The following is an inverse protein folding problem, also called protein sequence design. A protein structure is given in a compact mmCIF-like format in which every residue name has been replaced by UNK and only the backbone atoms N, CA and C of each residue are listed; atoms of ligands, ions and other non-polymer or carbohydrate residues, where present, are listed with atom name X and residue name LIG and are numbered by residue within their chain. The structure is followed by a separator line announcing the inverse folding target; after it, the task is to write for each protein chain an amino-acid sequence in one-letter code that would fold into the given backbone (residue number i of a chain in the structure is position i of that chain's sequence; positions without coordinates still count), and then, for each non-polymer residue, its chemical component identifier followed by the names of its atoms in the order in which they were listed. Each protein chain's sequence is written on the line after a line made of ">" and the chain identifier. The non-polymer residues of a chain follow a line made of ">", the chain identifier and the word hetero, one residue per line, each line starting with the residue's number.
data_IF_775092489976
#
_entry.id   IF_775092489976
#
_cell.length_a   1.000
_cell.length_b   1.000
_cell.length_c   1.000
_cell.angle_alpha   90.00
_cell.angle_beta   90.00
_cell.angle_gamma   90.00
#
_symmetry.space_group_name_H-M   'P 1'
#
loop_
_entity.id
_entity.type
_entity.pdbx_description
1 polymer ?
#
# COMPACT_ATOMS: atom_id res chain seq x y z
N UNK A 1 -18.69 -26.00 11.90
CA UNK A 1 -19.13 -25.14 11.72
C UNK A 1 -18.27 -23.44 12.20
N UNK A 2 -18.20 -22.59 11.55
CA UNK A 2 -17.36 -21.79 11.56
C UNK A 2 -18.14 -20.81 12.93
N UNK A 3 -17.08 -19.92 14.02
CA UNK A 3 -16.95 -19.56 14.98
C UNK A 3 -17.23 -17.97 14.61
N UNK A 4 -18.43 -16.94 14.52
CA UNK A 4 -17.93 -15.58 14.89
C UNK A 4 -17.08 -14.79 16.02
N UNK A 5 -16.24 -13.99 15.04
CA UNK A 5 -15.17 -13.24 15.69
C UNK A 5 -15.82 -12.39 16.86
N UNK A 6 -16.25 -11.77 16.41
CA UNK A 6 -17.81 -10.75 16.94
C UNK A 6 -19.17 -10.75 16.75
N UNK A 7 -19.59 -10.52 17.25
CA UNK A 7 -20.81 -10.40 16.48
C UNK A 7 -22.17 -9.59 18.00
N UNK A 8 -23.06 -8.46 17.39
CA UNK A 8 -23.35 -7.67 17.96
C UNK A 8 -24.79 -6.83 17.55
N UNK A 9 -25.09 -5.88 18.12
CA UNK A 9 -25.90 -5.11 17.73
C UNK A 9 -25.20 -3.60 16.80
N UNK A 10 -25.70 -3.28 15.56
CA UNK A 10 -25.25 -2.01 14.84
C UNK A 10 -26.48 -1.60 14.46
N UNK A 11 -26.09 -0.35 14.44
CA UNK A 11 -27.03 0.68 13.57
C UNK A 11 -27.15 1.04 12.31
N UNK A 12 -27.52 0.83 11.35
CA UNK A 12 -27.41 1.73 9.66
C UNK A 12 -27.60 2.44 9.49
N UNK A 13 -27.66 3.40 8.85
CA UNK A 13 -27.95 4.56 8.53
C UNK A 13 -28.81 4.20 7.68
N UNK A 14 -29.74 4.80 7.15
CA UNK A 14 -30.32 4.80 6.00
C UNK A 14 -31.23 6.36 5.42
N UNK A 15 -31.05 6.50 4.45
CA UNK A 15 -31.59 7.58 3.97
C UNK A 15 -32.19 7.54 2.93
N UNK A 16 -33.72 8.00 3.41
CA UNK A 16 -35.27 7.89 2.59
C UNK A 16 -35.81 9.07 2.31
N UNK A 17 -36.21 9.94 1.48
CA UNK A 17 -36.51 11.31 1.32
C UNK A 17 -35.74 12.35 1.83
N UNK A 18 -34.48 12.74 1.52
CA UNK A 18 -33.89 13.45 2.38
C UNK A 18 -34.00 13.32 4.10
N UNK A 19 -34.43 12.39 4.59
CA UNK A 19 -34.42 12.08 6.03
C UNK A 19 -33.56 10.99 6.21
N UNK A 20 -32.30 11.10 6.99
CA UNK A 20 -31.23 10.34 7.79
C UNK A 20 -32.21 9.29 8.95
N UNK A 21 -32.59 8.17 8.65
CA UNK A 21 -32.80 7.43 10.07
C UNK A 21 -32.11 6.37 10.20
N UNK A 22 -32.17 5.71 11.13
CA UNK A 22 -31.04 4.47 12.07
C UNK A 22 -31.60 3.40 12.16
N UNK A 23 -31.19 2.20 11.58
CA UNK A 23 -32.27 1.05 11.63
C UNK A 23 -31.38 0.08 12.60
N UNK A 24 -31.82 -0.80 13.69
CA UNK A 24 -31.19 -1.62 14.23
C UNK A 24 -30.89 -2.94 13.41
N UNK A 25 -29.48 -3.75 13.34
CA UNK A 25 -29.26 -4.91 12.96
C UNK A 25 -28.41 -5.60 13.61
N UNK A 26 -28.45 -6.65 13.50
CA UNK A 26 -27.34 -7.78 13.80
C UNK A 26 -26.49 -8.11 13.22
N UNK A 27 -25.11 -7.47 13.54
CA UNK A 27 -23.72 -7.93 12.43
C UNK A 27 -22.78 -9.41 13.21
N UNK A 28 -22.63 -10.13 12.38
CA UNK A 28 -21.73 -10.77 12.79
C UNK A 28 -20.56 -11.13 12.04
N UNK A 29 -19.49 -10.97 12.46
CA UNK A 29 -17.89 -11.24 11.71
C UNK A 29 -17.22 -12.21 11.90
N UNK A 30 -16.97 -12.64 10.59
CA UNK A 30 -16.59 -14.45 10.56
C UNK A 30 -15.09 -13.71 10.37
N UNK A 31 -13.79 -14.49 10.53
CA UNK A 31 -12.60 -14.13 9.77
C UNK A 31 -12.13 -15.48 8.79
N UNK A 32 -11.39 -15.01 7.92
CA UNK A 32 -10.67 -16.13 7.02
C UNK A 32 -10.57 -17.63 7.49
N UNK A 33 -10.88 -18.56 7.45
CA UNK A 33 -10.93 -19.97 7.83
C UNK A 33 -10.80 -20.96 6.49
N UNK A 34 -10.03 -21.91 6.69
CA UNK A 34 -10.43 -22.98 5.59
C UNK A 34 -11.07 -23.45 5.11
N UNK A 35 -12.31 -22.88 5.36
CA UNK A 35 -13.59 -23.23 5.15
C UNK A 35 -14.62 -22.37 4.37
N UNK A 36 -13.93 -21.03 4.80
CA UNK A 36 -14.65 -19.80 3.90
C UNK A 36 -13.67 -18.43 4.16
N UNK A 37 -14.46 -17.51 3.43
CA UNK A 37 -13.51 -16.60 3.52
C UNK A 37 -14.04 -15.42 4.53
N UNK A 38 -12.88 -14.39 4.99
CA UNK A 38 -13.81 -13.18 6.40
C UNK A 38 -14.74 -12.48 5.84
N UNK A 39 -15.63 -12.30 6.11
CA UNK A 39 -17.33 -11.94 6.18
C UNK A 39 -17.70 -11.16 7.25
N UNK A 40 -18.44 -9.99 6.55
CA UNK A 40 -19.39 -9.50 7.81
C UNK A 40 -20.41 -9.66 7.75
N UNK A 41 -21.49 -10.50 8.05
CA UNK A 41 -23.25 -10.93 7.61
C UNK A 41 -23.66 -10.03 8.73
N UNK A 42 -24.94 -9.49 8.17
CA UNK A 42 -25.70 -8.57 8.92
C UNK A 42 -27.29 -9.21 8.46
N UNK A 43 -27.94 -8.95 9.52
CA UNK A 43 -29.18 -9.22 9.71
C UNK A 43 -30.38 -8.43 10.09
N UNK A 44 -31.26 -8.07 9.71
CA UNK A 44 -32.40 -7.16 10.57
C UNK A 44 -32.45 -7.86 11.68
N UNK A 45 -33.01 -6.94 12.60
CA UNK A 45 -33.60 -7.00 13.90
C UNK A 45 -35.14 -6.87 13.84
N UNK A 46 -36.13 -7.28 13.44
CA UNK A 46 -37.23 -6.88 13.67
C UNK A 46 -37.55 -7.10 14.96
N UNK A 47 -38.68 -5.97 15.47
CA UNK A 47 -38.90 -5.79 17.00
C UNK A 47 -39.98 -6.19 17.40
N UNK A 48 -40.15 -7.83 16.63
CA UNK A 48 -41.34 -8.42 17.64
C UNK A 48 -40.56 -10.01 18.47
N UNK A 49 -40.67 -9.45 19.76
CA UNK A 49 -40.54 -10.59 20.87
C UNK A 49 -41.02 -11.79 20.78
N UNK A 50 -40.77 -12.24 19.65
CA UNK A 50 -40.31 -14.21 19.65
C UNK A 50 -39.05 -14.82 19.64
N UNK A 51 -38.64 -15.21 20.48
CA UNK A 51 -37.57 -16.02 20.40
C UNK A 51 -37.28 -16.56 18.78
N UNK A 52 -36.57 -16.36 17.65
CA UNK A 52 -36.83 -16.38 16.86
C UNK A 52 -35.28 -17.99 16.37
N UNK A 53 -36.53 -19.03 16.17
CA UNK A 53 -35.41 -19.88 16.18
C UNK A 53 -34.81 -20.10 14.59
N UNK A 54 -33.79 -20.70 14.72
CA UNK A 54 -32.29 -20.75 13.91
C UNK A 54 -32.84 -20.71 12.14
N UNK A 55 -34.31 -21.51 12.00
CA UNK A 55 -35.08 -21.65 10.66
C UNK A 55 -35.19 -20.35 10.21
N UNK A 56 -35.84 -19.14 11.03
CA UNK A 56 -36.40 -17.70 10.19
C UNK A 56 -35.47 -17.16 10.23
N UNK A 57 -34.03 -17.20 10.44
CA UNK A 57 -32.93 -16.44 9.52
C UNK A 57 -32.89 -16.15 8.84
N UNK A 58 -33.30 -17.33 7.49
CA UNK A 58 -33.23 -17.58 5.98
C UNK A 58 -34.25 -16.90 5.41
N UNK A 59 -35.30 -16.20 6.01
CA UNK A 59 -36.60 -15.51 5.37
C UNK A 59 -35.63 -13.54 5.79
N UNK A 60 -34.87 -13.38 5.94
CA UNK A 60 -34.56 -11.88 6.24
C UNK A 60 -33.19 -11.68 5.06
N UNK A 61 -33.61 -10.45 4.41
CA UNK A 61 -31.99 -10.15 3.52
C UNK A 61 -30.72 -10.06 4.15
N UNK A 62 -30.53 -11.32 4.32
CA UNK A 62 -29.14 -11.71 5.07
C UNK A 62 -28.10 -10.77 3.64
N UNK A 63 -27.66 -9.52 3.73
CA UNK A 63 -26.40 -8.90 3.53
C UNK A 63 -25.12 -9.22 3.85
N UNK A 64 -24.25 -9.84 3.08
CA UNK A 64 -22.94 -10.45 3.61
C UNK A 64 -21.89 -9.43 2.81
N UNK A 65 -21.08 -8.57 3.52
CA UNK A 65 -19.70 -7.74 3.08
C UNK A 65 -18.76 -8.58 3.53
N UNK A 66 -17.98 -9.33 2.11
CA UNK A 66 -16.51 -10.16 2.02
C UNK A 66 -15.32 -8.60 2.62
N UNK A 67 -14.92 -8.99 3.55
CA UNK A 67 -14.00 -8.06 4.07
C UNK A 67 -12.93 -7.87 3.26
N UNK A 68 -12.11 -8.81 1.89
CA UNK A 68 -11.90 -8.26 0.84
C UNK A 68 -12.34 -6.84 0.05
N UNK A 69 -13.46 -6.75 0.27
CA UNK A 69 -14.00 -5.82 -0.67
C UNK A 69 -14.21 -4.58 0.20
N UNK A 70 -13.41 -4.42 1.20
CA UNK A 70 -13.80 -3.18 2.01
C UNK A 70 -12.56 -2.29 1.55
N UNK A 71 -12.61 -1.39 1.24
CA UNK A 71 -11.87 -0.16 1.10
C UNK A 71 -11.11 0.35 2.12
N UNK A 72 -12.12 1.19 2.91
CA UNK A 72 -11.47 1.77 4.29
C UNK A 72 -12.66 1.68 5.43
N UNK A 73 -12.24 1.62 6.51
CA UNK A 73 -12.74 1.79 8.19
C UNK A 73 -12.63 2.81 9.13
N UNK A 74 -13.27 3.37 9.19
CA UNK A 74 -12.87 4.77 10.41
C UNK A 74 -13.75 5.44 10.96
N UNK A 75 -13.77 6.28 12.06
CA UNK A 75 -14.34 6.83 12.79
C UNK A 75 -15.29 7.44 11.99
N UNK A 76 -16.71 8.04 12.26
CA UNK A 76 -17.40 9.05 11.51
C UNK A 76 -17.37 9.93 12.97
N UNK A 77 -17.20 11.47 12.28
CA UNK A 77 -17.56 12.39 13.21
C UNK A 77 -19.44 13.06 13.42
N UNK A 78 -19.93 13.30 14.84
CA UNK A 78 -20.88 14.19 14.79
C UNK A 78 -22.22 13.90 14.06
N UNK A 79 -22.59 12.09 13.79
CA UNK A 79 -24.13 12.40 13.39
C UNK A 79 -24.89 12.19 15.27
N UNK A 80 -26.05 12.32 14.78
CA UNK A 80 -26.92 12.00 15.49
C UNK A 80 -27.07 10.69 15.88
N UNK A 81 -26.66 9.99 16.40
CA UNK A 81 -26.30 8.68 16.60
C UNK A 81 -27.44 8.04 17.51
N UNK A 82 -28.68 7.29 17.82
CA UNK A 82 -29.18 6.48 18.36
C UNK A 82 -28.77 6.21 19.86
N UNK A 83 -29.15 6.56 20.88
CA UNK A 83 -28.33 6.01 22.34
C UNK A 83 -27.36 5.45 22.36
N UNK A 84 -26.68 6.76 22.91
CA UNK A 84 -24.96 6.80 23.78
C UNK A 84 -24.00 5.70 22.66
N UNK A 85 -24.30 5.78 21.21
CA UNK A 85 -23.47 5.21 20.17
C UNK A 85 -22.75 6.11 19.48
N UNK A 86 -21.34 5.58 18.89
CA UNK A 86 -20.66 5.72 18.14
C UNK A 86 -20.57 5.82 16.86
N UNK A 87 -20.72 6.23 15.93
CA UNK A 87 -20.57 5.98 14.03
C UNK A 87 -19.45 6.13 13.50
N UNK A 88 -19.64 4.58 12.71
CA UNK A 88 -18.09 4.88 12.13
C UNK A 88 -18.53 4.07 10.65
N UNK A 89 -18.04 5.33 9.45
CA UNK A 89 -17.87 4.10 8.43
C UNK A 89 -17.04 3.28 8.11
N UNK A 90 -17.57 1.89 6.80
CA UNK A 90 -17.25 1.17 6.52
C UNK A 90 -17.41 1.24 4.77
N UNK A 91 -16.45 1.42 4.15
CA UNK A 91 -16.45 1.73 2.91
C UNK A 91 -16.33 0.14 1.84
N UNK A 92 -16.81 0.05 1.19
CA UNK A 92 -16.88 -1.48 0.25
C UNK A 92 -16.58 -0.63 -1.34
N UNK A 93 -16.03 -1.30 -1.99
CA UNK A 93 -16.09 -1.26 -3.63
C UNK A 93 -17.37 -1.11 -4.12
N UNK A 94 -18.76 -1.42 -3.94
CA UNK A 94 -19.94 -1.57 -3.92
C UNK A 94 -20.44 -0.18 -3.53
N UNK A 95 -20.06 0.38 -2.16
CA UNK A 95 -20.79 1.26 -1.65
C UNK A 95 -20.62 1.46 -0.14
N UNK A 96 -20.31 2.74 0.68
CA UNK A 96 -20.76 3.15 1.85
C UNK A 96 -21.39 3.13 2.46
N UNK A 97 -21.26 2.20 3.67
CA UNK A 97 -22.16 2.48 4.67
C UNK A 97 -21.63 3.36 6.16
N UNK A 98 -22.45 4.05 6.67
CA UNK A 98 -22.57 4.78 7.54
C UNK A 98 -23.17 3.89 9.02
N UNK A 99 -22.11 3.39 9.88
CA UNK A 99 -22.38 2.50 10.65
C UNK A 99 -22.58 2.72 12.57
N UNK A 100 -22.90 2.86 13.59
CA UNK A 100 -23.08 2.61 15.16
C UNK A 100 -23.18 2.16 15.67
N UNK A 101 -21.99 1.83 16.50
CA UNK A 101 -22.12 0.63 17.50
C UNK A 101 -22.02 1.36 19.04
N UNK A 102 -21.78 0.90 19.97
CA UNK A 102 -21.87 1.16 22.09
C UNK A 102 -20.42 1.16 21.46
N UNK A 103 -19.45 0.06 20.91
CA UNK A 103 -18.13 -0.04 20.80
C UNK A 103 -17.45 0.22 20.08
N UNK A 104 -17.20 1.22 19.37
CA UNK A 104 -17.30 1.86 17.84
C UNK A 104 -15.57 1.26 17.56
N UNK A 105 -14.77 1.16 18.37
CA UNK A 105 -13.19 1.01 18.59
C UNK A 105 -13.05 -0.35 18.35
N UNK A 106 -13.62 -1.19 18.81
CA UNK A 106 -13.58 -2.39 18.76
C UNK A 106 -14.01 -3.11 17.26
N UNK A 107 -14.88 -2.48 17.07
CA UNK A 107 -15.29 -2.89 15.78
C UNK A 107 -14.50 -2.26 14.93
N UNK A 108 -13.92 -1.11 14.25
CA UNK A 108 -13.28 -0.70 13.54
C UNK A 108 -11.78 -1.74 13.92
N UNK A 109 -11.19 -1.80 15.16
CA UNK A 109 -10.41 -2.69 15.13
C UNK A 109 -10.44 -3.92 14.54
N UNK A 110 -11.77 -4.63 14.72
CA UNK A 110 -11.64 -6.29 13.99
C UNK A 110 -12.14 -6.00 12.56
N UNK A 111 -12.59 -5.07 12.46
CA UNK A 111 -12.99 -4.92 10.91
C UNK A 111 -11.38 -4.61 10.00
N UNK A 112 -10.95 -3.86 10.73
CA UNK A 112 -9.38 -3.16 10.28
C UNK A 112 -8.85 -4.62 10.44
N UNK A 113 -8.61 -5.51 11.02
CA UNK A 113 -7.83 -6.13 11.40
C UNK A 113 -7.71 -7.57 10.15
N UNK A 114 -9.01 -7.83 9.65
CA UNK A 114 -9.54 -9.04 8.90
C UNK A 114 -10.00 -8.74 7.84
N UNK A 115 -9.84 -6.95 7.31
CA UNK A 115 -9.92 -6.79 6.02
C UNK A 115 -8.58 -6.77 5.31
N UNK A 116 -7.74 -5.96 6.51
CA UNK A 116 -6.16 -4.96 5.98
C UNK A 116 -5.73 -5.68 6.33
N UNK A 117 -5.26 -6.64 7.41
CA UNK A 117 -4.01 -7.39 8.44
C UNK A 117 -4.27 -8.89 7.65
N UNK A 118 -4.23 -9.76 6.78
CA UNK A 118 -3.85 -10.75 6.32
C UNK A 118 -2.17 -11.08 6.07
N UNK A 119 -1.64 -10.61 6.97
CA UNK A 119 -0.01 -10.79 6.83
C UNK A 119 0.68 -10.35 8.01
N UNK A 120 -0.35 -10.67 9.59
CA UNK A 120 0.46 -10.48 10.61
C UNK A 120 0.47 -11.81 11.68
N UNK A 121 0.92 -12.81 11.16
CA UNK A 121 1.13 -13.91 11.03
C UNK A 121 2.98 -14.67 10.79
N UNK A 122 4.35 -13.30 10.88
CA UNK A 122 4.93 -13.96 11.00
C UNK A 122 5.88 -12.29 11.70
N UNK A 123 5.82 -12.42 12.67
CA UNK A 123 7.11 -11.63 13.28
C UNK A 123 7.97 -12.16 14.76
N UNK A 124 8.46 -12.66 14.71
CA UNK A 124 9.26 -13.80 15.44
C UNK A 124 10.62 -14.82 14.70
N UNK A 125 11.72 -14.36 14.78
CA UNK A 125 12.40 -14.74 14.28
C UNK A 125 12.65 -16.70 14.36
N UNK A 126 13.41 -16.94 13.39
CA UNK A 126 14.39 -18.45 13.38
C UNK A 126 13.70 -19.92 12.94
N UNK A 127 13.46 -20.22 11.98
CA UNK A 127 13.94 -21.50 11.43
C UNK A 127 14.03 -22.02 9.96
N UNK A 128 14.30 -21.68 8.73
CA UNK A 128 14.58 -22.53 7.97
C UNK A 128 13.77 -23.44 7.37
N UNK A 129 13.04 -23.14 6.52
CA UNK A 129 11.97 -24.02 5.73
C UNK A 129 12.29 -23.96 4.36
N UNK A 130 12.28 -24.88 3.42
CA UNK A 130 13.24 -25.20 2.09
C UNK A 130 11.77 -24.14 0.62
N UNK A 131 12.50 -24.06 -0.01
CA UNK A 131 11.64 -22.72 -0.95
C UNK A 131 10.71 -23.71 -1.60
N UNK A 132 9.43 -23.60 -2.63
CA UNK A 132 8.37 -23.74 -3.47
C UNK A 132 9.26 -23.27 -4.79
N UNK A 133 8.89 -23.50 -5.88
CA UNK A 133 9.05 -22.46 -6.95
C UNK A 133 8.64 -21.13 -6.86
N UNK A 134 9.31 -20.26 -7.33
CA UNK A 134 9.20 -19.22 -7.41
C UNK A 134 8.85 -19.05 -8.59
N UNK A 135 7.60 -18.96 -8.50
CA UNK A 135 6.99 -17.97 -9.88
C UNK A 135 7.93 -16.88 -9.84
N UNK A 136 8.67 -16.16 -10.82
CA UNK A 136 8.88 -15.37 -11.57
C UNK A 136 7.54 -14.21 -11.63
N UNK A 137 7.44 -13.38 -10.43
CA UNK A 137 6.39 -12.46 -9.91
C UNK A 137 7.47 -11.18 -10.50
N UNK A 138 7.08 -10.82 -12.12
CA UNK A 138 7.08 -9.42 -12.54
C UNK A 138 7.54 -8.05 -11.77
N UNK A 139 8.48 -7.57 -11.00
CA UNK A 139 8.07 -6.46 -9.53
C UNK A 139 7.64 -5.40 -10.73
N UNK A 140 6.26 -5.00 -10.21
CA UNK A 140 5.61 -4.08 -10.44
C UNK A 140 6.20 -2.46 -10.60
N UNK A 141 7.27 -2.40 -11.23
CA UNK A 141 7.71 -0.76 -10.74
C UNK A 141 7.15 0.60 -11.22
N UNK A 142 5.45 0.43 -10.75
CA UNK A 142 4.90 1.66 -11.19
C UNK A 142 4.64 2.19 -9.47
N UNK A 143 5.19 1.37 -8.74
CA UNK A 143 4.86 2.18 -7.68
C UNK A 143 6.23 2.28 -6.29
N UNK A 144 7.17 2.40 -7.37
CA UNK A 144 8.61 2.77 -6.30
C UNK A 144 8.45 4.26 -5.94
N UNK A 145 9.00 4.56 -4.88
CA UNK A 145 8.94 5.39 -4.87
C UNK A 145 8.79 6.65 -5.01
N UNK A 146 8.73 7.95 -5.13
CA UNK A 146 9.59 8.97 -5.87
C UNK A 146 10.92 9.33 -5.39
N UNK A 147 11.61 8.82 -4.77
CA UNK A 147 12.81 8.50 -4.76
C UNK A 147 13.90 7.83 -5.99
N UNK A 148 12.92 6.89 -6.15
CA UNK A 148 13.84 6.04 -7.18
C UNK A 148 13.63 6.57 -8.73
N UNK A 149 12.56 7.71 -8.93
CA UNK A 149 12.59 8.34 -10.28
C UNK A 149 13.93 8.83 -10.61
N UNK A 150 14.97 9.05 -9.29
CA UNK A 150 16.37 9.64 -10.46
C UNK A 150 17.66 8.90 -10.27
N UNK A 151 16.77 7.60 -10.68
CA UNK A 151 18.10 6.73 -10.79
C UNK A 151 18.03 6.47 -12.44
N UNK A 152 19.09 6.59 -12.98
CA UNK A 152 19.05 6.18 -14.74
C UNK A 152 20.30 5.16 -15.27
N UNK A 153 19.69 4.18 -15.42
CA UNK A 153 21.10 3.42 -15.93
C UNK A 153 21.37 3.54 -17.12
N UNK A 154 22.88 3.92 -17.00
CA UNK A 154 23.67 4.35 -18.51
C UNK A 154 24.49 3.51 -18.80
N UNK A 155 25.16 3.73 -19.27
CA UNK A 155 26.21 3.19 -20.10
C UNK A 155 27.78 4.66 -20.13
N UNK A 156 28.84 4.23 -19.59
CA UNK A 156 29.81 4.89 -19.33
C UNK A 156 30.37 5.06 -21.03
N UNK A 157 30.65 6.41 -21.32
CA UNK A 157 31.61 6.19 -22.56
C UNK A 157 33.13 6.53 -22.21
N UNK A 158 34.18 5.82 -22.79
CA UNK A 158 35.19 6.21 -22.67
C UNK A 158 35.78 7.51 -22.75
N UNK A 159 36.79 7.81 -21.62
CA UNK A 159 37.19 9.52 -22.01
C UNK A 159 38.43 9.16 -20.76
N UNK A 160 39.43 9.99 -20.98
CA UNK A 160 40.45 10.15 -19.96
C UNK A 160 40.03 9.99 -18.54
N UNK A 161 39.08 10.43 -18.01
CA UNK A 161 38.22 10.71 -16.99
C UNK A 161 37.40 9.20 -16.44
N UNK A 162 36.93 8.62 -16.86
CA UNK A 162 36.40 7.19 -16.92
C UNK A 162 37.79 6.39 -16.90
N UNK A 163 38.46 6.43 -17.58
CA UNK A 163 39.86 5.42 -17.65
C UNK A 163 40.69 5.35 -16.32
N UNK A 164 40.74 6.69 -16.09
CA UNK A 164 41.74 6.85 -15.07
C UNK A 164 40.79 6.68 -13.43
N UNK A 165 39.56 6.48 -13.52
CA UNK A 165 38.33 6.31 -12.47
C UNK A 165 38.19 4.66 -12.46
N UNK A 166 38.68 3.81 -13.92
CA UNK A 166 38.43 2.56 -13.89
C UNK A 166 37.20 1.72 -14.11
N UNK A 167 36.23 3.40 -14.80
CA UNK A 167 34.94 3.09 -15.12
C UNK A 167 34.17 2.60 -16.10
N UNK A 168 33.72 1.74 -16.67
CA UNK A 168 34.02 0.66 -17.93
C UNK A 168 31.96 0.16 -18.03
N UNK A 169 31.58 0.32 -18.96
CA UNK A 169 30.50 -0.40 -18.90
C UNK A 169 29.44 0.27 -18.28
N UNK A 170 27.85 -0.84 -17.75
CA UNK A 170 26.59 0.14 -17.49
C UNK A 170 26.75 0.06 -16.09
N UNK A 171 26.21 1.53 -15.69
CA UNK A 171 26.34 2.36 -14.06
C UNK A 171 24.54 2.35 -13.87
N UNK A 172 24.55 2.78 -12.57
CA UNK A 172 23.34 3.73 -12.15
C UNK A 172 23.93 5.30 -12.13
N UNK A 173 23.11 5.89 -12.80
CA UNK A 173 23.39 7.42 -12.17
C UNK A 173 22.42 7.80 -11.38
N UNK A 174 22.26 8.06 -10.06
CA UNK A 174 21.10 8.79 -9.33
C UNK A 174 21.28 10.13 -9.82
N UNK A 175 20.49 10.81 -9.46
CA UNK A 175 20.57 12.39 -9.20
C UNK A 175 19.76 12.94 -7.97
N UNK A 176 20.68 12.66 -6.98
CA UNK A 176 20.20 13.53 -6.03
C UNK A 176 20.15 15.20 -5.67
N UNK A 177 18.98 15.72 -4.74
CA UNK A 177 18.97 17.57 -4.67
C UNK A 177 20.19 17.92 -4.56
N UNK A 178 21.62 17.82 -4.43
CA UNK A 178 23.12 18.06 -4.12
C UNK A 178 23.99 17.69 -4.68
N UNK A 179 23.62 16.57 -5.59
CA UNK A 179 25.15 15.49 -5.93
C UNK A 179 24.44 14.54 -6.96
N UNK A 180 25.41 14.37 -8.27
CA UNK A 180 25.23 13.38 -8.56
C UNK A 180 25.87 12.27 -8.42
N UNK A 181 25.80 10.50 -8.06
CA UNK A 181 26.08 9.44 -7.34
C UNK A 181 25.70 8.49 -8.39
N UNK A 182 27.26 7.55 -8.69
CA UNK A 182 27.19 6.42 -9.70
C UNK A 182 27.42 5.47 -8.57
N UNK A 183 26.37 4.46 -9.14
CA UNK A 183 26.46 3.15 -8.41
C UNK A 183 26.78 2.21 -9.16
N UNK A 184 26.85 0.90 -8.69
CA UNK A 184 27.03 -0.45 -9.28
C UNK A 184 25.35 -0.95 -9.26
N UNK A 185 25.28 -1.00 -10.08
CA UNK A 185 23.95 -1.78 -11.07
C UNK A 185 23.18 -3.53 -9.80
N UNK A 186 24.28 -4.14 -9.60
CA UNK A 186 24.23 -4.89 -8.76
C UNK A 186 23.74 -4.83 -7.40
N UNK A 187 24.65 -4.42 -6.48
CA UNK A 187 24.82 -3.64 -5.21
C UNK A 187 24.21 -2.87 -4.74
N UNK A 188 23.69 -1.27 -5.74
CA UNK A 188 23.73 -0.45 -5.44
C UNK A 188 24.32 0.35 -4.13
N UNK A 189 25.61 0.27 -4.89
CA UNK A 189 26.66 0.99 -3.80
C UNK A 189 26.90 1.80 -4.68
N UNK A 190 27.58 3.09 -4.18
CA UNK A 190 28.28 4.37 -4.24
C UNK A 190 29.43 3.77 -4.86
N UNK A 191 30.01 4.53 -6.07
CA UNK A 191 31.14 4.50 -5.96
C UNK A 191 31.83 5.84 -6.35
N UNK A 192 30.84 6.54 -7.13
CA UNK A 192 31.61 8.23 -6.99
C UNK A 192 31.09 8.77 -7.19
N UNK A 193 30.67 10.30 -6.12
CA UNK A 193 29.78 11.01 -6.06
C UNK A 193 30.50 12.53 -6.14
N UNK A 194 29.61 13.43 -7.24
CA UNK A 194 29.97 14.80 -7.67
C UNK A 194 28.75 15.56 -6.79
N UNK A 195 29.54 16.44 -6.11
CA UNK A 195 28.75 17.79 -5.65
C UNK A 195 28.37 18.63 -6.60
N UNK A 196 27.18 19.19 -7.05
CA UNK A 196 26.87 19.91 -8.08
C UNK A 196 27.85 21.09 -8.12
N UNK A 197 28.32 21.76 -6.66
CA UNK A 197 28.83 22.97 -6.53
C UNK A 197 30.46 21.98 -7.17
N UNK A 198 30.80 21.07 -7.51
CA UNK A 198 32.30 20.85 -7.79
C UNK A 198 31.92 20.64 -9.95
N UNK A 199 30.96 20.66 -10.19
CA UNK A 199 30.89 20.44 -11.42
C UNK A 199 31.19 21.99 -11.87
N UNK A 200 31.51 21.64 -13.31
CA UNK A 200 31.89 22.63 -14.22
C UNK A 200 30.94 23.40 -14.96
N UNK A 201 30.42 22.24 -16.10
CA UNK A 201 29.46 22.31 -16.99
C UNK A 201 28.98 20.82 -17.21
N UNK A 202 27.38 20.75 -17.31
CA UNK A 202 26.75 19.78 -17.60
C UNK A 202 25.76 19.80 -18.70
N UNK A 203 25.81 19.00 -19.79
CA UNK A 203 25.05 19.11 -20.62
C UNK A 203 24.21 17.84 -20.91
N UNK A 204 23.15 17.78 -22.06
CA UNK A 204 22.60 16.53 -22.05
C UNK A 204 22.13 16.47 -23.68
N UNK A 205 22.61 15.79 -24.58
CA UNK A 205 22.37 15.79 -25.80
C UNK A 205 21.49 14.74 -26.32
N UNK A 206 20.13 14.22 -27.08
CA UNK A 206 19.44 13.51 -27.19
C UNK A 206 19.82 12.15 -26.43
N UNK A 207 20.47 11.30 -26.04
CA UNK A 207 20.70 10.23 -25.85
C UNK A 207 22.26 10.09 -25.00
N UNK A 208 23.29 11.11 -24.99
CA UNK A 208 23.77 11.37 -24.24
C UNK A 208 24.24 12.44 -23.10
N UNK A 209 24.33 11.80 -21.86
CA UNK A 209 24.45 13.14 -20.42
C UNK A 209 25.86 13.21 -20.32
N UNK A 210 26.76 14.56 -20.52
CA UNK A 210 27.74 14.81 -20.01
C UNK A 210 28.26 16.30 -19.10
N UNK A 211 28.84 15.67 -17.85
CA UNK A 211 29.41 17.11 -17.01
C UNK A 211 31.11 16.58 -17.28
N UNK A 212 31.31 18.24 -16.42
CA UNK A 212 32.67 19.04 -16.47
C UNK A 212 33.10 17.91 -15.24
N UNK A 213 33.30 17.20 -14.10
CA UNK A 213 34.24 17.88 -12.90
C UNK A 213 35.59 18.21 -12.42
N UNK A 214 35.34 19.16 -11.67
CA UNK A 214 36.13 20.03 -10.93
C UNK A 214 37.54 19.04 -10.68
N UNK A 215 38.78 19.99 -10.32
CA UNK A 215 39.78 19.07 -9.48
C UNK A 215 39.82 18.73 -8.03
N UNK A 216 38.35 19.32 -7.30
CA UNK A 216 37.60 19.42 -5.61
C UNK A 216 37.26 17.73 -6.01
N UNK A 217 36.80 17.12 -6.77
CA UNK A 217 35.89 16.18 -7.17
C UNK A 217 36.91 15.08 -6.65
N UNK A 218 36.49 13.82 -5.91
CA UNK A 218 37.25 12.43 -6.03
C UNK A 218 37.50 11.95 -7.18
N UNK A 219 36.90 11.93 -8.24
CA UNK A 219 37.53 11.12 -10.10
C UNK A 219 38.67 12.22 -10.07
N UNK A 220 39.39 14.18 -9.28
CA UNK A 220 39.71 14.37 -10.24
C UNK A 220 39.03 15.15 -11.54
N UNK A 221 39.59 16.33 -11.78
CA UNK A 221 39.51 16.64 -13.12
C UNK A 221 38.61 16.02 -14.53
N UNK A 222 37.92 16.37 -15.31
CA UNK A 222 37.79 15.54 -16.72
C UNK A 222 35.92 15.48 -16.79
N UNK A 223 35.94 14.84 -18.26
CA UNK A 223 34.88 15.20 -18.59
C UNK A 223 34.05 13.46 -18.66
N UNK A 224 33.00 13.45 -17.49
CA UNK A 224 32.57 12.13 -17.66
C UNK A 224 31.24 12.34 -18.79
N UNK A 225 30.92 11.38 -19.55
CA UNK A 225 30.25 10.82 -20.69
C UNK A 225 29.42 9.67 -20.73
N UNK A 226 28.24 9.76 -20.60
CA UNK A 226 26.67 8.89 -20.43
C UNK A 226 26.35 8.62 -21.55
N UNK A 227 26.21 7.50 -22.04
CA UNK A 227 25.08 7.25 -22.67
C UNK A 227 23.72 6.59 -21.64
N UNK A 228 22.73 7.33 -22.23
CA UNK A 228 20.93 7.17 -21.88
C UNK A 228 20.05 6.64 -22.89
N UNK A 229 19.93 5.39 -22.63
CA UNK A 229 18.71 5.03 -23.60
C UNK A 229 17.59 5.63 -23.35
N UNK A 230 16.99 6.27 -23.99
CA UNK A 230 15.77 7.03 -23.77
C UNK A 230 14.80 5.88 -23.54
N UNK A 231 14.14 6.56 -22.10
CA UNK A 231 12.47 6.18 -21.48
C UNK A 231 12.03 6.52 -23.16
N UNK A 232 11.56 5.68 -23.78
CA UNK A 232 10.39 5.67 -24.74
C UNK A 232 9.50 6.37 -24.06
N UNK A 233 8.88 6.97 -24.86
CA UNK A 233 7.69 8.35 -24.83
C UNK A 233 6.34 7.55 -24.97
#
# INVERSE_FOLDING_TARGET
>A
MERPVKDGILYVQHCKFGKRSWRKMRAQLFAASPSGVARMEKFDVRDDGTVLDKTSLRRCARRVIRLSDCISVGPAGTESCPKATAAFYLTTTEKSYVLAAERRDEWITQLCQLAFQGAKETAQSSARTKPSPAVPMEENSLYTSWQDLTEFPVLVVQTDASDRCSLHGHYLLSALPQSLTLKDPQSHQPLLTWPYTFLRKFGQDQTIFSFEAGRRSDSGEGTFTFSTPRALE
#
